data_IF_454083157509
#
_entry.id   IF_454083157509
#
_cell.length_a   1.000
_cell.length_b   1.000
_cell.length_c   1.000
_cell.angle_alpha   90.00
_cell.angle_beta   90.00
_cell.angle_gamma   90.00
#
_symmetry.space_group_name_H-M   'P 1'
#
loop_
_entity.id
_entity.type
_entity.pdbx_description
1 polymer ?
#
# COMPACT_ATOMS: atom_id res chain seq x y z
N UNK A 1 -23.55 4.91 -3.99
CA UNK A 1 -21.60 4.35 -4.26
C UNK A 1 -21.31 3.61 -4.48
N UNK A 2 -20.44 3.52 -5.15
CA UNK A 2 -19.56 2.05 -6.19
C UNK A 2 -18.74 2.27 -4.85
N UNK A 3 -18.73 0.71 -4.96
CA UNK A 3 -17.81 -0.20 -3.82
C UNK A 3 -16.36 -0.01 -4.29
N UNK A 4 -15.35 0.05 -3.64
CA UNK A 4 -14.08 0.69 -3.84
C UNK A 4 -13.41 -0.02 -3.44
N UNK A 5 -12.30 -0.87 -4.36
CA UNK A 5 -11.32 -1.84 -3.80
C UNK A 5 -10.09 -1.24 -3.54
N UNK A 6 -9.43 -1.65 -2.97
CA UNK A 6 -8.73 -0.93 -2.17
C UNK A 6 -7.37 -1.40 -1.99
N UNK A 7 -6.35 -1.26 -1.74
CA UNK A 7 -5.72 -0.47 -1.00
C UNK A 7 -4.07 -0.82 -1.41
N UNK A 8 -3.30 -0.07 -1.31
CA UNK A 8 -2.55 -0.70 -1.14
C UNK A 8 -1.34 -0.05 -0.40
N UNK A 9 -0.95 -1.08 0.99
CA UNK A 9 -0.57 -0.55 2.12
C UNK A 9 1.46 -0.65 1.52
N UNK A 10 2.10 0.73 1.52
CA UNK A 10 3.44 0.04 1.02
C UNK A 10 4.15 1.07 2.42
N UNK A 11 5.08 0.32 2.93
CA UNK A 11 5.35 0.53 3.97
C UNK A 11 6.74 1.38 3.96
N UNK A 12 7.77 1.30 3.47
CA UNK A 12 8.55 1.37 3.59
C UNK A 12 9.87 1.42 3.74
N UNK A 13 10.41 1.55 3.94
CA UNK A 13 11.65 2.05 4.62
C UNK A 13 12.42 1.27 3.97
N UNK A 14 13.05 0.81 3.58
CA UNK A 14 14.50 0.70 3.10
C UNK A 14 13.87 0.28 1.59
N UNK A 15 13.10 -0.03 0.75
CA UNK A 15 13.45 -0.03 0.11
C UNK A 15 12.65 0.62 -1.18
N UNK A 16 12.07 1.43 -0.66
CA UNK A 16 12.62 1.98 -1.39
C UNK A 16 12.26 2.45 -2.77
N UNK A 17 12.66 1.80 -2.95
CA UNK A 17 13.36 2.37 -4.03
C UNK A 17 12.55 1.79 -5.24
N UNK A 18 11.28 1.70 -5.18
CA UNK A 18 10.82 1.60 -5.92
C UNK A 18 10.80 -0.05 -6.94
N UNK A 19 10.69 -0.59 -6.49
CA UNK A 19 10.92 -2.04 -6.51
C UNK A 19 9.78 -2.61 -7.50
N UNK A 20 10.27 -3.01 -8.72
CA UNK A 20 8.96 -4.25 -9.53
C UNK A 20 8.05 -4.60 -9.14
N UNK A 21 8.10 -5.20 -7.33
CA UNK A 21 7.19 -5.42 -6.80
C UNK A 21 6.26 -4.52 -6.54
N UNK A 22 6.59 -3.38 -5.96
CA UNK A 22 5.54 -2.30 -5.84
C UNK A 22 4.67 -2.02 -7.03
N UNK A 23 5.60 -2.12 -8.24
CA UNK A 23 5.04 -1.63 -9.60
C UNK A 23 4.04 -2.56 -9.78
N UNK A 24 3.73 -3.83 -9.71
CA UNK A 24 2.70 -5.31 -10.28
C UNK A 24 2.10 -4.77 -9.34
N UNK A 25 2.26 -4.90 -8.29
CA UNK A 25 0.92 -4.50 -7.05
C UNK A 25 -0.10 -2.91 -7.56
N UNK A 26 0.66 -2.08 -7.58
CA UNK A 26 -0.54 -0.92 -7.66
C UNK A 26 -1.06 -1.17 -9.07
N UNK A 27 -0.41 -1.89 -10.22
CA UNK A 27 -1.09 -2.30 -11.31
C UNK A 27 -2.23 -2.83 -11.31
N UNK A 28 -2.00 -4.41 -10.25
CA UNK A 28 -2.92 -5.34 -10.12
C UNK A 28 -4.26 -4.45 -9.22
N UNK A 29 -3.86 -3.67 -8.16
CA UNK A 29 -5.22 -3.34 -7.37
C UNK A 29 -6.08 -2.14 -8.35
N UNK A 30 -4.93 -1.50 -9.33
CA UNK A 30 -6.02 -0.24 -10.36
C UNK A 30 -6.67 -0.97 -11.51
N UNK A 31 -6.34 -2.25 -11.90
CA UNK A 31 -7.05 -3.25 -12.71
C UNK A 31 -8.25 -3.61 -12.19
N UNK A 32 -7.70 -3.80 -11.48
CA UNK A 32 -8.94 -4.65 -10.25
C UNK A 32 -10.23 -3.39 -10.03
N UNK A 33 -10.02 -2.62 -9.28
CA UNK A 33 -10.70 -1.67 -9.07
C UNK A 33 -11.18 -1.38 -10.17
N UNK A 34 -10.58 -1.00 -11.86
CA UNK A 34 -11.58 -0.63 -12.75
C UNK A 34 -12.28 -1.50 -13.46
N UNK A 35 -12.00 -3.20 -13.06
CA UNK A 35 -12.73 -3.98 -13.66
C UNK A 35 -14.17 -4.31 -12.54
N UNK A 36 -14.06 -3.89 -11.19
CA UNK A 36 -15.27 -3.76 -10.73
C UNK A 36 -15.85 -2.43 -10.08
N UNK A 37 -15.20 -1.15 -11.19
CA UNK A 37 -15.93 0.26 -11.16
C UNK A 37 -15.79 0.55 -9.56
N UNK A 38 -14.75 0.17 -8.82
CA UNK A 38 -14.06 0.67 -7.37
C UNK A 38 -13.40 2.20 -7.61
N UNK A 39 -13.01 2.08 -6.56
CA UNK A 39 -11.68 2.72 -6.12
C UNK A 39 -10.05 2.59 -5.96
N UNK A 40 -9.38 3.49 -5.88
CA UNK A 40 -8.41 2.97 -5.30
C UNK A 40 -7.29 3.65 -4.06
N UNK A 41 -6.62 3.45 -2.81
CA UNK A 41 -6.16 4.05 -1.78
C UNK A 41 -5.26 3.41 -1.68
N UNK A 42 -4.07 4.82 -2.13
CA UNK A 42 -2.46 4.42 -1.95
C UNK A 42 -2.00 4.65 -0.46
N UNK A 43 -1.68 4.25 0.49
CA UNK A 43 -1.31 4.46 1.58
C UNK A 43 0.04 4.28 2.00
N UNK A 44 1.31 5.09 2.10
CA UNK A 44 2.29 5.17 2.95
C UNK A 44 2.50 5.14 4.23
N UNK A 45 2.97 4.54 4.97
CA UNK A 45 2.77 4.26 6.50
C UNK A 45 4.66 4.96 6.85
N UNK A 46 4.71 6.30 7.53
CA UNK A 46 5.96 6.27 8.10
C UNK A 46 6.68 5.75 8.98
N UNK A 47 7.25 4.79 9.38
CA UNK A 47 7.88 4.32 10.27
C UNK A 47 8.04 5.15 11.93
N UNK A 48 7.24 4.97 12.69
CA UNK A 48 7.99 5.99 13.96
C UNK A 48 7.46 5.51 15.04
N UNK A 49 8.73 4.34 16.01
CA UNK A 49 8.56 3.67 17.03
C UNK A 49 8.59 4.06 18.01
N UNK A 50 9.48 5.84 18.62
CA UNK A 50 9.83 6.13 19.81
C UNK A 50 9.40 7.65 19.53
N UNK A 51 8.29 7.93 20.53
CA UNK A 51 8.14 9.48 19.75
C UNK A 51 8.98 10.57 20.76
N UNK A 52 9.99 9.52 21.83
CA UNK A 52 10.64 10.12 22.38
C UNK A 52 12.02 10.87 22.21
N UNK A 53 12.22 9.79 21.09
CA UNK A 53 13.12 10.05 19.84
C UNK A 53 13.34 11.33 18.94
N UNK A 54 12.10 11.73 19.25
CA UNK A 54 12.14 12.62 17.92
C UNK A 54 11.84 13.94 18.81
N UNK A 55 12.75 14.60 19.08
CA UNK A 55 12.29 16.04 19.82
C UNK A 55 12.91 16.96 18.56
N UNK A 56 13.02 17.97 18.46
CA UNK A 56 13.45 19.15 17.84
C UNK A 56 13.61 18.89 16.28
N UNK A 57 14.84 18.13 16.37
CA UNK A 57 15.66 17.82 14.95
C UNK A 57 14.42 17.17 14.45
N UNK A 58 14.06 16.03 14.99
CA UNK A 58 12.88 15.56 14.17
C UNK A 58 11.87 15.80 13.76
N UNK A 59 11.24 17.10 14.16
CA UNK A 59 10.35 17.33 13.55
C UNK A 59 11.09 18.43 11.85
N UNK A 60 12.17 17.96 11.47
CA UNK A 60 12.51 18.26 10.48
C UNK A 60 12.83 17.02 9.23
N UNK A 61 13.34 16.24 10.14
CA UNK A 61 13.26 15.07 9.46
C UNK A 61 11.91 14.16 9.17
N UNK A 62 11.08 14.49 10.04
CA UNK A 62 10.01 13.63 9.61
C UNK A 62 9.06 14.48 8.64
N UNK A 63 9.39 16.24 8.44
CA UNK A 63 8.93 16.52 7.27
C UNK A 63 9.18 16.21 6.00
N UNK A 64 10.45 16.30 6.10
CA UNK A 64 11.49 15.21 4.76
C UNK A 64 10.83 14.41 4.44
N UNK A 65 10.49 13.34 5.63
CA UNK A 65 9.86 12.06 4.91
C UNK A 65 8.54 12.36 4.78
N UNK A 66 7.45 13.14 5.08
CA UNK A 66 5.97 13.36 4.73
C UNK A 66 6.25 13.92 2.69
N UNK A 67 7.36 14.62 3.09
CA UNK A 67 7.53 15.20 1.52
C UNK A 67 7.80 14.00 0.70
N UNK A 68 8.73 13.32 0.94
CA UNK A 68 9.46 12.18 0.47
C UNK A 68 7.79 10.77 0.18
N UNK A 69 7.86 10.71 0.92
CA UNK A 69 5.72 9.93 1.51
C UNK A 69 4.96 10.84 -0.05
N UNK A 70 4.81 11.82 -0.02
CA UNK A 70 3.50 12.59 -0.59
C UNK A 70 4.48 12.44 -2.33
N UNK A 71 5.78 12.55 -2.66
CA UNK A 71 6.31 12.33 -3.69
C UNK A 71 5.92 11.19 -4.61
N UNK A 72 6.52 10.03 -3.57
CA UNK A 72 6.59 8.89 -4.13
C UNK A 72 4.69 8.41 -4.59
N UNK A 73 3.80 8.37 -3.63
CA UNK A 73 2.70 8.53 -3.67
C UNK A 73 1.66 9.13 -5.33
N UNK A 74 2.32 10.19 -4.75
CA UNK A 74 1.95 11.29 -6.38
C UNK A 74 2.71 9.89 -7.29
N UNK A 75 4.19 9.60 -7.85
CA UNK A 75 4.20 8.67 -8.86
C UNK A 75 3.55 7.52 -8.90
N UNK A 76 3.22 6.82 -8.19
CA UNK A 76 2.21 6.01 -7.97
C UNK A 76 0.97 6.71 -8.93
N UNK A 77 0.02 7.89 -8.09
CA UNK A 77 -1.21 7.90 -8.34
C UNK A 77 -1.28 8.17 -9.90
N UNK A 78 -0.02 8.71 -10.57
CA UNK A 78 -0.10 9.03 -12.16
C UNK A 78 -0.21 7.68 -12.64
N UNK A 79 0.48 6.32 -12.25
CA UNK A 79 0.96 4.82 -12.78
C UNK A 79 -0.53 4.74 -12.70
N UNK A 80 -1.56 4.83 -11.54
CA UNK A 80 -2.98 4.17 -11.54
C UNK A 80 -4.03 5.16 -12.60
N UNK A 81 -3.56 6.44 -12.84
CA UNK A 81 -4.41 7.31 -13.67
C UNK A 81 -4.32 7.01 -15.13
N UNK A 82 -2.65 6.85 -15.42
CA UNK A 82 -2.70 6.78 -17.01
C UNK A 82 -3.06 5.54 -17.43
N UNK A 83 -3.21 4.25 -15.91
CA UNK A 83 -3.65 2.75 -16.89
C UNK A 83 -4.88 2.78 -17.00
N UNK A 84 -5.77 3.71 -15.74
CA UNK A 84 -7.08 3.33 -15.31
C UNK A 84 -7.87 4.22 -15.49
N UNK A 85 -7.36 5.47 -15.72
CA UNK A 85 -8.27 7.13 -15.33
C UNK A 85 -8.57 7.23 -14.13
N UNK A 86 -8.66 6.30 -13.17
CA UNK A 86 -9.31 6.25 -11.50
C UNK A 86 -8.17 7.34 -10.88
N UNK A 87 -8.51 8.38 -10.17
CA UNK A 87 -7.53 9.28 -8.97
C UNK A 87 -7.44 8.57 -7.81
N UNK A 88 -6.47 7.65 -7.31
CA UNK A 88 -6.34 7.39 -6.27
C UNK A 88 -6.50 8.13 -5.51
N UNK A 89 -6.95 7.70 -4.10
CA UNK A 89 -6.60 8.65 -2.52
C UNK A 89 -5.47 8.02 -2.32
N UNK A 90 -4.53 9.15 -2.04
CA UNK A 90 -2.97 8.93 -1.43
C UNK A 90 -3.32 9.77 0.34
N UNK A 91 -2.85 8.58 0.86
CA UNK A 91 -2.71 8.42 2.39
C UNK A 91 -1.55 8.85 2.59
N UNK A 92 -0.66 9.31 3.91
CA UNK A 92 0.37 8.89 4.71
C UNK A 92 -0.05 8.91 6.30
N UNK A 93 0.27 8.25 6.72
CA UNK A 93 0.25 7.74 8.46
C UNK A 93 1.15 7.92 8.64
N UNK A 94 1.77 8.11 10.52
CA UNK A 94 3.26 7.84 10.57
C UNK A 94 2.51 7.22 12.06
N UNK A 95 3.50 6.52 12.08
CA UNK A 95 3.32 4.71 13.60
C UNK A 95 4.26 3.66 12.98
N UNK A 96 3.35 2.55 13.98
CA UNK A 96 3.54 1.34 13.01
C UNK A 96 2.91 0.34 12.17
N UNK A 97 3.77 -0.03 11.12
CA UNK A 97 3.17 0.44 9.90
C UNK A 97 1.98 -0.69 10.20
N UNK A 98 1.65 -1.95 10.44
CA UNK A 98 0.58 -2.78 10.84
C UNK A 98 -0.32 -2.45 11.16
N UNK A 99 0.26 -2.24 12.39
CA UNK A 99 -1.44 -1.05 13.23
C UNK A 99 -2.17 0.14 12.68
N UNK A 100 -1.35 1.13 11.94
CA UNK A 100 -1.72 1.80 10.63
C UNK A 100 -2.44 1.37 9.72
N UNK A 101 -2.15 0.15 8.80
CA UNK A 101 -3.21 -0.53 7.73
C UNK A 101 -4.33 -1.03 8.72
N UNK A 102 -3.90 -1.75 9.48
CA UNK A 102 -5.08 -2.06 10.18
C UNK A 102 -6.24 -0.92 10.71
N UNK A 103 -5.71 -0.13 11.24
CA UNK A 103 -6.98 1.16 11.60
C UNK A 103 -7.31 1.91 10.40
N UNK A 104 -6.61 1.74 9.39
CA UNK A 104 -6.88 2.70 8.13
C UNK A 104 -8.58 1.61 7.49
N UNK A 105 -7.91 0.05 7.37
CA UNK A 105 -9.37 -0.43 6.85
C UNK A 105 -10.54 -0.62 7.66
N UNK A 106 -10.26 -0.34 9.43
CA UNK A 106 -11.21 -0.53 10.08
C UNK A 106 -11.90 1.02 10.46
N UNK A 107 -11.53 1.89 9.76
CA UNK A 107 -11.91 3.15 9.82
C UNK A 107 -12.54 3.13 8.72
N UNK A 108 -12.51 2.88 7.33
CA UNK A 108 -13.05 2.91 6.35
C UNK A 108 -14.33 1.79 5.59
N UNK A 109 -15.07 1.40 5.94
CA UNK A 109 -16.03 0.30 5.51
C UNK A 109 -16.12 -0.53 4.00
N UNK A 110 -15.80 0.87 3.82
CA UNK A 110 -15.30 0.55 1.80
C UNK A 110 -15.04 0.10 1.13
N UNK A 111 -13.60 -0.25 1.95
CA UNK A 111 -12.28 -0.82 1.88
C UNK A 111 -12.48 -2.29 1.93
N UNK A 112 -12.71 -2.82 0.61
CA UNK A 112 -12.83 -4.21 0.27
C UNK A 112 -11.67 -5.45 0.66
N UNK A 113 -10.68 -5.18 0.01
CA UNK A 113 -9.56 -5.73 0.29
C UNK A 113 -7.63 -4.83 0.88
N UNK A 114 -7.18 -5.36 1.12
CA UNK A 114 -5.92 -5.09 0.79
C UNK A 114 -4.79 -5.93 0.00
N UNK A 115 -4.12 -4.77 -0.85
CA UNK A 115 -3.46 -5.58 -1.63
C UNK A 115 -1.90 -5.31 -1.44
N UNK A 116 -0.84 -5.98 -1.25
CA UNK A 116 1.03 -6.14 -0.80
C UNK A 116 1.59 -6.67 -2.13
N UNK A 117 2.64 -5.66 -2.28
CA UNK A 117 3.59 -6.59 -2.90
C UNK A 117 4.10 -7.04 -2.47
N UNK A 118 4.20 -8.72 -2.89
CA UNK A 118 5.32 -9.70 -2.30
C UNK A 118 6.94 -9.22 -2.30
N UNK A 119 7.62 -9.64 -1.23
CA UNK A 119 8.83 -8.90 -0.80
C UNK A 119 9.80 -10.19 -2.22
N UNK A 120 10.78 -9.98 -3.22
CA UNK A 120 12.16 -10.40 -3.47
C UNK A 120 12.72 -11.15 -2.58
N UNK A 121 12.81 -12.91 -3.65
CA UNK A 121 13.56 -13.69 -2.21
C UNK A 121 12.88 -14.64 -1.61
N UNK A 122 13.60 -15.27 -0.93
CA UNK A 122 13.09 -16.42 -0.14
C UNK A 122 11.96 -15.99 0.81
N UNK A 123 12.30 -14.95 1.50
CA UNK A 123 11.41 -14.79 2.78
C UNK A 123 10.59 -14.14 2.21
N UNK A 124 9.19 -13.80 3.01
CA UNK A 124 8.40 -12.97 3.30
C UNK A 124 8.95 -11.67 4.03
N UNK A 125 8.43 -10.26 3.47
CA UNK A 125 8.79 -9.18 3.89
C UNK A 125 8.20 -9.16 5.28
N UNK A 126 8.70 -8.34 6.27
CA UNK A 126 8.20 -8.11 7.73
C UNK A 126 6.75 -7.78 7.83
N UNK A 127 6.30 -7.09 6.39
CA UNK A 127 4.62 -6.24 6.82
C UNK A 127 4.47 -7.76 6.69
N UNK A 128 4.65 -8.74 5.53
CA UNK A 128 3.72 -9.64 4.69
C UNK A 128 3.22 -11.03 6.66
N UNK A 129 4.72 -10.87 6.57
CA UNK A 129 4.81 -11.86 7.52
C UNK A 129 3.64 -11.54 8.70
N UNK A 130 3.94 -10.46 9.86
CA UNK A 130 3.07 -9.61 10.34
C UNK A 130 1.60 -9.72 9.80
N UNK A 131 1.01 -9.32 9.00
CA UNK A 131 -0.21 -9.32 9.15
C UNK A 131 -0.58 -10.71 8.13
N UNK A 132 0.03 -12.00 7.72
CA UNK A 132 -0.75 -12.83 7.01
C UNK A 132 -0.44 -13.79 8.19
N UNK A 133 0.69 -13.39 9.20
CA UNK A 133 0.66 -14.38 10.15
C UNK A 133 0.25 -13.87 11.67
N UNK A 134 0.50 -12.80 12.62
CA UNK A 134 0.30 -12.94 13.89
C UNK A 134 -1.35 -12.20 13.72
N UNK A 135 -1.38 -11.57 12.79
CA UNK A 135 -2.19 -10.40 13.14
C UNK A 135 -3.02 -10.72 12.43
N UNK A 136 -3.35 -11.70 11.39
CA UNK A 136 -4.18 -11.77 10.28
C UNK A 136 -5.95 -12.21 11.36
N UNK A 137 -5.93 -12.68 12.02
CA UNK A 137 -7.35 -12.70 12.76
C UNK A 137 -7.44 -11.40 12.93
N UNK A 138 -7.28 -10.27 13.03
CA UNK A 138 -7.54 -8.92 13.28
C UNK A 138 -8.02 -8.09 11.66
N UNK A 139 -7.56 -8.68 10.77
CA UNK A 139 -7.90 -8.20 9.64
C UNK A 139 -9.49 -7.97 9.39
N UNK A 140 -9.52 -7.05 9.25
CA UNK A 140 -11.43 -7.08 8.82
C UNK A 140 -11.64 -7.03 7.50
N UNK A 141 -10.40 -7.41 6.38
CA UNK A 141 -10.54 -7.50 4.70
C UNK A 141 -9.47 -8.49 4.09
N UNK A 142 -9.89 -9.14 3.50
CA UNK A 142 -8.46 -10.19 2.66
C UNK A 142 -7.52 -9.54 2.22
N UNK A 143 -6.32 -10.57 2.57
CA UNK A 143 -5.28 -9.63 1.48
C UNK A 143 -5.37 -10.49 0.64
N UNK A 144 -4.84 -9.63 -0.63
CA UNK A 144 -4.32 -9.70 -1.79
C UNK A 144 -2.54 -10.01 -1.72
N UNK A 145 -1.63 -10.66 -1.84
CA UNK A 145 0.03 -10.96 -2.15
C UNK A 145 0.32 -11.14 -3.50
N UNK A 146 0.53 -10.36 -3.93
CA UNK A 146 0.61 -9.99 -5.33
C UNK A 146 2.12 -10.44 -5.64
N UNK A 147 2.46 -11.64 -6.43
CA UNK A 147 3.80 -11.85 -6.82
C UNK A 147 4.62 -11.15 -7.45
N UNK A 148 6.22 -10.83 -7.26
CA UNK A 148 6.92 -9.70 -8.36
C UNK A 148 7.24 -10.80 -9.85
N UNK A 149 6.27 -11.92 -10.13
CA UNK A 149 7.22 -11.99 -11.29
C UNK A 149 5.82 -11.97 -12.53
N UNK A 150 4.93 -11.64 -12.17
CA UNK A 150 3.62 -11.55 -12.83
C UNK A 150 3.92 -10.60 -14.62
N UNK A 151 3.48 -11.10 -15.66
CA UNK A 151 3.49 -10.44 -16.60
C UNK A 151 2.32 -9.71 -17.09
N UNK A 152 2.67 -8.80 -17.77
CA UNK A 152 1.22 -8.07 -18.00
C UNK A 152 0.20 -8.97 -18.44
N UNK A 153 0.44 -9.87 -18.94
CA UNK A 153 -0.99 -11.12 -19.91
C UNK A 153 -1.60 -11.57 -18.67
N UNK A 154 -0.30 -12.27 -17.66
CA UNK A 154 -0.82 -12.57 -16.32
C UNK A 154 -2.22 -12.10 -15.74
N UNK A 155 -1.23 -10.49 -15.05
CA UNK A 155 -1.91 -9.63 -14.66
C UNK A 155 -3.80 -9.18 -15.21
N UNK A 156 -3.56 -9.31 -16.71
CA UNK A 156 -4.79 -9.05 -17.41
C UNK A 156 -5.50 -10.39 -16.82
N UNK A 157 -5.53 -11.18 -17.34
CA UNK A 157 -6.15 -12.63 -17.00
C UNK A 157 -6.65 -12.20 -15.28
N UNK A 158 -5.93 -12.29 -14.53
CA UNK A 158 -6.81 -11.98 -13.20
C UNK A 158 -6.95 -11.08 -12.69
N UNK A 159 -7.55 -10.30 -13.37
CA UNK A 159 -8.02 -8.92 -12.57
C UNK A 159 -9.11 -8.58 -13.82
N UNK A 160 -9.22 -9.09 -15.04
CA UNK A 160 -10.49 -9.24 -15.69
C UNK A 160 -11.07 -10.43 -16.34
#
# INVERSE_FOLDING_TARGET
DLPRSRGLGDVYKRQVDDTEELEIAVKFAAKRALSTQGGVILLNVIEHFDPQQWQSVEDIILQEAHELAQKKLKKWSKVVYDLTKITPELLVKEGIPSEKIIETLESDSDIRFLVLAAAGGDQPGPLVKLLAGQKSGKLPVPIVLVPQGLTEEELNDLTF
#
